data_IF_769669596886
#
_entry.id   IF_769669596886
#
_cell.length_a   1.000
_cell.length_b   1.000
_cell.length_c   1.000
_cell.angle_alpha   90.00
_cell.angle_beta   90.00
_cell.angle_gamma   90.00
#
_symmetry.space_group_name_H-M   'P 1'
#
loop_
_entity.id
_entity.type
_entity.pdbx_description
1 polymer ?
#
# COMPACT_ATOMS: atom_id res chain seq x y z
N UNK A 1 1.85 -7.77 -8.80
CA UNK A 1 0.71 -6.61 -8.04
C UNK A 1 1.37 -5.03 -8.26
N UNK A 2 0.73 -4.31 -7.82
CA UNK A 2 1.15 -2.79 -7.76
C UNK A 2 1.67 -2.42 -5.93
N UNK A 3 2.03 -1.64 -5.89
CA UNK A 3 2.67 -0.95 -4.72
C UNK A 3 1.72 0.51 -4.48
N UNK A 4 1.91 0.98 -3.10
CA UNK A 4 0.86 1.73 -2.54
C UNK A 4 2.03 2.65 -1.84
N UNK A 5 2.28 4.27 -1.84
CA UNK A 5 3.06 4.86 -0.89
C UNK A 5 2.55 5.69 -0.52
N UNK A 6 2.48 5.72 0.87
CA UNK A 6 1.81 6.66 1.64
C UNK A 6 2.69 8.31 1.42
N UNK A 7 1.96 9.40 1.03
CA UNK A 7 2.28 10.70 0.49
C UNK A 7 2.90 11.16 1.45
N UNK A 8 2.81 10.88 2.85
CA UNK A 8 2.97 11.48 3.81
C UNK A 8 4.28 11.57 4.56
N UNK A 9 4.66 9.80 4.60
CA UNK A 9 5.61 9.45 5.06
C UNK A 9 6.78 8.51 4.75
N UNK A 10 5.97 8.03 3.50
CA UNK A 10 6.61 7.23 2.43
C UNK A 10 6.48 6.04 2.79
N UNK A 11 5.29 5.39 3.61
CA UNK A 11 5.74 3.78 3.64
C UNK A 11 5.03 3.26 2.25
N UNK A 12 5.42 1.73 2.34
CA UNK A 12 4.98 1.43 1.19
C UNK A 12 4.01 0.07 1.40
N UNK A 13 2.79 -0.28 1.01
CA UNK A 13 2.47 -1.48 1.17
C UNK A 13 2.56 -1.87 -0.20
N UNK A 14 3.03 -3.27 0.00
CA UNK A 14 2.70 -4.27 -1.42
C UNK A 14 1.98 -5.01 -1.06
N UNK A 15 1.28 -5.26 -2.55
CA UNK A 15 0.35 -5.96 -2.24
C UNK A 15 0.84 -7.51 -2.63
N UNK A 16 1.75 -7.56 -3.06
CA UNK A 16 2.13 -8.93 -3.22
C UNK A 16 2.35 -9.46 -2.00
N UNK A 17 3.16 -8.61 -1.08
CA UNK A 17 3.37 -9.09 0.05
C UNK A 17 2.55 -9.35 1.42
N UNK A 18 1.73 -8.37 1.05
CA UNK A 18 0.73 -7.79 2.19
C UNK A 18 1.22 -7.10 3.60
N UNK A 19 0.61 -7.78 4.60
CA UNK A 19 1.11 -7.19 5.95
C UNK A 19 0.70 -8.51 6.76
N UNK A 20 1.65 -9.00 6.98
CA UNK A 20 0.75 -9.93 8.26
C UNK A 20 0.61 -9.53 9.47
N UNK A 21 1.62 -8.78 9.74
CA UNK A 21 1.78 -7.82 11.10
C UNK A 21 0.31 -7.36 11.23
N UNK A 22 -0.06 -6.66 10.46
CA UNK A 22 -1.58 -6.46 10.62
C UNK A 22 -3.02 -6.82 9.86
N UNK A 23 -2.76 -8.28 9.86
CA UNK A 23 -3.52 -9.06 9.46
C UNK A 23 -3.96 -9.36 7.82
N UNK A 24 -3.29 -8.62 6.95
CA UNK A 24 -3.12 -8.71 5.94
C UNK A 24 -1.98 -9.86 5.26
N UNK A 25 -3.34 -10.56 4.12
CA UNK A 25 -2.79 -11.52 3.28
C UNK A 25 -2.33 -11.41 2.45
N UNK A 26 -0.68 -11.76 1.88
CA UNK A 26 -0.24 -11.80 0.70
C UNK A 26 -1.43 -11.84 -0.51
N UNK A 27 -0.81 -10.64 -1.45
CA UNK A 27 -1.69 -10.81 -2.57
C UNK A 27 -2.91 -9.88 -2.17
N UNK A 28 -3.83 -9.49 -1.29
CA UNK A 28 -4.84 -8.29 -0.85
C UNK A 28 -4.47 -7.40 -1.69
N UNK A 29 -5.30 -7.10 -2.74
CA UNK A 29 -4.92 -5.61 -3.19
C UNK A 29 -5.68 -4.44 -2.30
N UNK A 30 -5.23 -3.33 -2.73
CA UNK A 30 -5.25 -2.20 -1.53
C UNK A 30 -6.57 -1.99 -1.64
N UNK A 31 -7.59 -1.90 -2.66
CA UNK A 31 -8.74 -1.50 -2.82
C UNK A 31 -9.38 -2.23 -2.26
N UNK A 32 -9.38 -3.44 -1.65
CA UNK A 32 -10.02 -4.71 -0.44
C UNK A 32 -9.49 -4.37 0.56
N UNK A 33 -8.28 -3.26 0.53
CA UNK A 33 -8.26 -3.02 2.34
C UNK A 33 -9.50 -2.37 2.70
N UNK A 34 -10.07 -2.32 3.89
CA UNK A 34 -11.21 -1.71 4.32
C UNK A 34 -10.83 0.15 4.29
N UNK A 35 -12.13 0.24 4.26
CA UNK A 35 -11.91 2.14 4.73
C UNK A 35 -10.79 2.76 5.68
N UNK A 36 -11.33 1.89 6.86
CA UNK A 36 -10.73 2.36 7.90
C UNK A 36 -8.81 2.22 8.07
N UNK A 37 -8.85 1.54 6.87
CA UNK A 37 -7.31 1.10 6.62
C UNK A 37 -6.48 2.60 7.05
N UNK A 38 -5.23 2.63 7.98
CA UNK A 38 -3.97 4.06 8.03
C UNK A 38 -2.96 3.34 7.88
N UNK A 39 -2.26 4.10 7.60
CA UNK A 39 -0.80 3.79 7.31
C UNK A 39 -0.35 3.50 8.89
N UNK A 40 0.81 2.39 8.90
CA UNK A 40 0.67 2.04 10.12
C UNK A 40 1.57 2.80 10.74
N UNK A 41 2.70 3.69 9.88
CA UNK A 41 3.61 4.59 10.60
C UNK A 41 3.27 5.52 10.50
N UNK A 42 2.47 6.57 10.05
CA UNK A 42 1.80 7.71 10.49
C UNK A 42 0.75 8.18 10.43
N UNK A 43 -0.36 7.09 10.53
CA UNK A 43 -1.43 6.87 10.80
C UNK A 43 -2.54 8.32 9.75
N UNK A 44 -2.08 8.02 8.88
CA UNK A 44 -3.01 9.35 7.73
C UNK A 44 -3.48 7.96 7.20
N UNK A 45 -5.06 8.63 6.45
CA UNK A 45 -5.74 7.66 6.14
C UNK A 45 -5.47 6.89 4.79
N UNK A 46 -6.42 6.61 4.47
CA UNK A 46 -6.11 5.19 3.23
C UNK A 46 -6.10 6.33 1.56
N UNK A 47 -6.70 7.26 1.78
CA UNK A 47 -6.42 8.37 0.77
C UNK A 47 -5.29 9.01 0.59
N UNK A 48 -4.76 9.28 1.41
CA UNK A 48 -3.41 9.61 1.38
C UNK A 48 -2.18 8.46 0.83
N UNK A 49 -2.61 7.46 0.43
CA UNK A 49 -2.07 6.60 -0.41
C UNK A 49 -2.19 7.23 -1.85
N UNK A 50 -0.80 6.30 -2.70
CA UNK A 50 -0.85 6.65 -4.37
C UNK A 50 -0.35 5.90 -4.70
N UNK A 51 -0.41 4.88 -6.28
CA UNK A 51 -0.29 3.64 -6.57
C UNK A 51 1.59 4.03 -7.21
N UNK A 52 2.42 3.79 -6.94
CA UNK A 52 3.73 3.50 -7.55
C UNK A 52 4.60 2.85 -8.36
N UNK A 53 3.59 1.63 -8.55
CA UNK A 53 4.23 0.30 -8.82
C UNK A 53 4.97 0.66 -10.23
N UNK A 54 4.95 0.03 -10.86
CA UNK A 54 5.34 -0.52 -11.89
C UNK A 54 5.48 0.31 -12.92
N UNK A 55 5.26 1.53 -13.29
CA UNK A 55 5.63 2.28 -14.27
C UNK A 55 6.98 2.30 -14.05
N UNK A 56 7.65 2.52 -13.28
CA UNK A 56 8.96 2.80 -13.17
C UNK A 56 9.42 1.61 -13.95
N UNK A 57 9.05 0.21 -13.46
CA UNK A 57 9.60 -0.58 -13.87
C UNK A 57 9.39 -1.07 -15.41
N UNK A 58 8.39 -0.85 -16.09
CA UNK A 58 8.64 -0.92 -17.51
C UNK A 58 9.33 0.17 -18.15
N UNK A 59 9.82 0.79 -18.25
CA UNK A 59 10.74 1.16 -18.91
C UNK A 59 11.97 1.30 -18.61
N UNK A 60 12.22 -0.08 -18.19
CA UNK A 60 14.01 -0.30 -18.25
C UNK A 60 13.66 -1.45 -19.02
#
# INVERSE_FOLDING_TARGET
MAKWKCKLCGFVYDEDEGSSDRGIDPGTSFSELADAFKCPQCGVSKKMFKEVDNLYIKIN
#
